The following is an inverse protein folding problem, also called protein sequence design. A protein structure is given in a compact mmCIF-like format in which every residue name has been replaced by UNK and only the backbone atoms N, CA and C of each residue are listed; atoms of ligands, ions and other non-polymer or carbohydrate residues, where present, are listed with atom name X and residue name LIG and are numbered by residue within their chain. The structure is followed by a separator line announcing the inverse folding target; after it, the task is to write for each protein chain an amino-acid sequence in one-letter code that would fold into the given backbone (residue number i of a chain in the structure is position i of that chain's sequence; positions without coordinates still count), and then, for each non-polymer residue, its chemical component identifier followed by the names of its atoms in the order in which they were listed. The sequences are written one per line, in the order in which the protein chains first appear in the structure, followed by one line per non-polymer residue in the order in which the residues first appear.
data_IF_248731465725
#
_entry.id   IF_248731465725
#
_cell.length_a   1.000
_cell.length_b   1.000
_cell.length_c   1.000
_cell.angle_alpha   90.00
_cell.angle_beta   90.00
_cell.angle_gamma   90.00
#
_symmetry.space_group_name_H-M   'P 1'
#
loop_
_entity.id
_entity.type
_entity.pdbx_description
1 polymer ?
#
# COMPACT_ATOMS: atom_id res chain seq x y z
N UNK A 1 -14.90 -21.48 17.73
CA UNK A 1 -14.46 -20.20 17.36
C UNK A 1 -14.29 -20.82 15.60
N UNK A 2 -15.05 -20.40 14.86
CA UNK A 2 -14.88 -20.46 13.21
C UNK A 2 -13.70 -19.69 12.78
N UNK A 3 -12.48 -20.45 12.68
CA UNK A 3 -12.04 -19.66 11.92
C UNK A 3 -12.42 -19.59 10.11
N UNK A 4 -12.90 -18.42 10.00
CA UNK A 4 -13.79 -18.36 8.81
C UNK A 4 -12.48 -18.40 7.63
N UNK A 5 -12.46 -19.49 6.92
CA UNK A 5 -11.31 -19.22 5.59
C UNK A 5 -9.98 -18.93 5.81
N UNK A 6 -9.11 -19.82 6.05
CA UNK A 6 -7.66 -19.41 6.23
C UNK A 6 -7.35 -18.76 4.89
N UNK A 7 -6.79 -17.16 4.88
CA UNK A 7 -6.32 -16.78 3.57
C UNK A 7 -4.79 -16.85 4.20
N UNK A 8 -3.85 -17.42 2.80
CA UNK A 8 -2.41 -17.19 3.01
C UNK A 8 -2.17 -16.06 2.40
N UNK A 9 -1.84 -14.66 3.59
CA UNK A 9 -1.48 -13.37 3.71
C UNK A 9 0.22 -13.45 3.27
N UNK A 10 0.23 -12.64 2.46
CA UNK A 10 2.17 -12.90 1.78
C UNK A 10 2.92 -11.70 3.10
N UNK A 11 1.96 -11.51 3.78
CA UNK A 11 2.57 -10.04 4.46
C UNK A 11 2.44 -10.75 6.15
N UNK A 12 3.38 -10.64 6.85
CA UNK A 12 3.41 -10.63 8.65
C UNK A 12 3.18 -8.86 9.28
N UNK A 13 2.62 -8.83 10.07
CA UNK A 13 2.38 -7.81 10.70
C UNK A 13 3.82 -7.35 11.80
N UNK A 14 4.32 -6.75 11.48
CA UNK A 14 5.46 -6.38 12.37
C UNK A 14 4.95 -5.74 13.87
N UNK A 15 3.84 -5.10 13.71
CA UNK A 15 3.24 -4.88 15.18
C UNK A 15 2.46 -5.77 16.18
N UNK A 16 2.02 -6.86 15.26
CA UNK A 16 1.45 -8.13 16.19
C UNK A 16 1.36 -9.37 15.63
N UNK A 17 2.52 -10.27 15.58
CA UNK A 17 3.09 -11.44 15.17
C UNK A 17 3.23 -12.61 15.78
N UNK A 18 2.81 -13.80 15.51
CA UNK A 18 3.50 -14.64 16.31
C UNK A 18 3.91 -15.83 15.39
N UNK A 19 5.49 -16.23 16.10
CA UNK A 19 6.21 -17.14 15.09
C UNK A 19 7.11 -18.26 16.05
N UNK A 20 6.88 -19.14 15.08
CA UNK A 20 8.01 -20.29 15.95
C UNK A 20 9.10 -19.67 16.03
N UNK A 21 10.18 -19.87 16.80
CA UNK A 21 11.59 -19.63 17.67
C UNK A 21 12.55 -20.62 16.08
N UNK A 22 12.22 -21.43 15.65
CA UNK A 22 12.33 -22.06 14.64
C UNK A 22 12.25 -22.47 13.33
N UNK A 23 10.93 -21.56 13.19
CA UNK A 23 10.48 -20.79 11.68
C UNK A 23 11.49 -19.68 11.41
N UNK A 24 11.30 -18.77 12.57
CA UNK A 24 12.10 -17.81 12.42
C UNK A 24 13.78 -17.75 12.79
N UNK A 25 14.49 -18.39 13.23
CA UNK A 25 15.30 -19.01 12.60
C UNK A 25 15.97 -19.32 11.35
N UNK A 26 15.04 -20.59 11.02
CA UNK A 26 15.19 -21.11 9.08
C UNK A 26 15.00 -20.05 8.19
N UNK A 27 14.06 -19.11 8.40
CA UNK A 27 14.10 -17.97 7.74
C UNK A 27 15.13 -16.55 7.51
N UNK A 28 15.78 -17.21 8.88
CA UNK A 28 17.04 -16.02 8.64
C UNK A 28 16.38 -14.85 9.71
N UNK A 29 15.73 -14.85 10.49
CA UNK A 29 15.16 -13.80 11.31
C UNK A 29 14.80 -12.39 10.66
N UNK A 30 14.11 -11.34 11.37
CA UNK A 30 14.33 -9.67 10.89
C UNK A 30 15.88 -9.39 10.27
N UNK A 31 15.73 -9.50 9.23
CA UNK A 31 17.22 -8.82 8.59
C UNK A 31 16.69 -6.77 9.07
N UNK A 32 18.00 -6.66 9.11
CA UNK A 32 17.51 -4.99 9.95
C UNK A 32 17.99 -4.33 8.53
N UNK A 33 16.69 -3.69 8.55
CA UNK A 33 16.90 -2.20 7.35
C UNK A 33 16.65 -1.17 8.07
N UNK A 34 17.95 -0.58 7.68
CA UNK A 34 18.02 0.70 8.10
C UNK A 34 16.48 1.66 7.68
N UNK A 35 15.95 2.42 8.54
CA UNK A 35 14.44 2.94 8.50
C UNK A 35 13.47 1.48 8.06
N UNK A 36 12.34 1.83 9.14
CA UNK A 36 11.33 0.95 9.28
C UNK A 36 10.61 0.75 7.41
N UNK A 37 10.35 -0.34 7.13
CA UNK A 37 9.27 -1.01 5.99
C UNK A 37 10.46 -1.89 5.20
N UNK A 38 9.39 -2.77 4.65
CA UNK A 38 9.93 -4.04 3.67
C UNK A 38 10.31 -5.22 4.39
N UNK A 39 10.79 -5.34 5.55
CA UNK A 39 11.25 -6.38 6.64
C UNK A 39 10.04 -7.17 6.81
N UNK A 40 8.85 -6.70 6.79
CA UNK A 40 7.26 -7.86 6.75
C UNK A 40 7.16 -8.26 5.68
N UNK A 41 7.49 -7.65 4.35
CA UNK A 41 7.27 -8.69 2.93
C UNK A 41 8.24 -9.49 2.71
N UNK A 42 9.33 -8.90 3.35
CA UNK A 42 10.91 -9.87 3.24
C UNK A 42 10.89 -10.91 3.98
N UNK A 43 10.21 -11.11 5.30
CA UNK A 43 10.04 -12.03 6.08
C UNK A 43 8.57 -12.87 5.77
N UNK A 44 7.56 -12.58 5.48
CA UNK A 44 6.43 -12.98 5.00
C UNK A 44 6.85 -13.44 3.40
N UNK A 45 7.62 -13.28 2.75
CA UNK A 45 7.92 -14.24 1.10
C UNK A 45 8.63 -15.52 1.78
N UNK A 46 9.35 -15.71 2.58
CA UNK A 46 10.70 -16.90 2.75
C UNK A 46 9.92 -17.44 3.59
N UNK A 47 8.92 -17.02 4.71
CA UNK A 47 8.01 -17.98 4.91
C UNK A 47 7.20 -18.97 4.21
N UNK A 48 6.67 -18.22 3.18
CA UNK A 48 6.14 -18.88 2.06
C UNK A 48 6.39 -19.34 1.19
N UNK A 49 7.93 -19.23 0.90
CA UNK A 49 9.04 -20.13 -0.12
C UNK A 49 9.14 -21.14 0.94
N UNK A 50 8.89 -21.61 2.65
CA UNK A 50 9.21 -23.07 3.02
C UNK A 50 7.61 -23.39 2.66
N UNK A 51 6.84 -23.52 1.91
CA UNK A 51 5.34 -23.96 1.91
C UNK A 51 4.23 -23.72 3.17
N UNK A 52 4.87 -22.54 3.83
CA UNK A 52 4.09 -22.61 5.44
C UNK A 52 3.03 -21.10 5.37
N UNK A 53 1.68 -21.31 5.77
CA UNK A 53 0.92 -20.50 5.85
C UNK A 53 0.99 -19.60 6.82
N UNK A 54 0.55 -18.26 6.39
CA UNK A 54 0.39 -17.14 7.41
C UNK A 54 -1.04 -16.99 7.52
N UNK A 55 -1.76 -17.37 8.64
CA UNK A 55 -2.92 -17.19 9.67
C UNK A 55 -3.10 -15.54 10.35
N UNK A 56 -4.41 -15.44 9.72
CA UNK A 56 -4.83 -13.84 9.89
C UNK A 56 -5.81 -14.46 11.24
N UNK A 57 -5.61 -14.01 12.78
CA UNK A 57 -6.67 -14.09 13.62
C UNK A 57 -7.55 -12.90 13.47
N UNK A 58 -8.83 -13.40 13.14
CA UNK A 58 -9.67 -12.47 13.31
C UNK A 58 -10.16 -11.39 14.24
N UNK A 59 -9.89 -11.98 15.60
CA UNK A 59 -10.59 -11.42 17.17
C UNK A 59 -8.98 -10.93 17.62
N UNK A 60 -7.72 -11.24 17.14
CA UNK A 60 -6.44 -10.77 17.54
C UNK A 60 -6.63 -8.75 16.99
N UNK A 61 -6.83 -8.28 18.11
CA UNK A 61 -6.32 -6.88 17.83
C UNK A 61 -5.75 -6.35 18.57
N UNK A 62 -5.07 -4.91 18.65
CA UNK A 62 -4.09 -4.07 18.89
C UNK A 62 -4.70 -3.03 18.95
N UNK A 63 -4.75 -2.10 19.96
CA UNK A 63 -4.34 -0.40 19.83
C UNK A 63 -3.64 0.10 19.87
N UNK A 64 -3.35 0.75 18.90
CA UNK A 64 -1.90 1.33 18.83
C UNK A 64 -2.03 2.88 18.36
N UNK A 65 -1.20 4.15 18.20
CA UNK A 65 -1.19 5.61 18.21
C UNK A 65 -1.27 5.50 16.61
N UNK A 66 -2.27 5.72 15.81
CA UNK A 66 -2.33 6.85 14.59
C UNK A 66 -1.71 7.78 14.47
N UNK A 67 -0.76 7.82 13.55
CA UNK A 67 0.11 9.40 13.24
C UNK A 67 -1.06 9.93 11.84
N UNK A 68 -0.84 11.06 11.94
CA UNK A 68 -1.68 12.17 11.23
C UNK A 68 -1.43 11.93 9.54
N UNK A 69 -2.27 12.31 8.73
CA UNK A 69 -2.32 12.07 7.35
C UNK A 69 -0.61 11.95 7.01
N UNK A 70 0.09 13.35 6.98
CA UNK A 70 1.30 14.03 6.87
C UNK A 70 2.37 12.81 7.60
N UNK A 71 2.48 12.52 8.22
CA UNK A 71 3.18 11.72 8.58
C UNK A 71 2.84 10.23 8.03
N UNK A 72 1.71 9.42 7.98
CA UNK A 72 1.60 8.36 7.25
C UNK A 72 1.70 8.63 5.79
N UNK A 73 1.74 9.93 4.70
CA UNK A 73 2.04 9.89 3.43
C UNK A 73 3.94 9.84 3.65
N UNK A 74 4.05 10.45 4.39
CA UNK A 74 5.49 10.36 4.29
C UNK A 74 6.20 8.71 4.74
N UNK A 75 5.62 8.15 4.98
CA UNK A 75 5.89 6.92 5.96
C UNK A 75 5.54 6.23 4.56
N UNK A 76 4.24 6.04 3.92
CA UNK A 76 3.93 5.36 2.50
C UNK A 76 4.86 5.58 1.42
N UNK A 77 5.50 6.92 1.25
CA UNK A 77 6.51 6.69 0.44
C UNK A 77 7.82 6.53 0.56
N UNK A 78 8.04 6.24 1.70
CA UNK A 78 9.64 5.58 2.48
C UNK A 78 9.25 4.12 2.64
N UNK A 79 7.84 3.81 2.33
CA UNK A 79 7.87 1.78 2.43
C UNK A 79 7.57 1.54 0.89
N UNK A 80 6.99 2.50 0.09
CA UNK A 80 7.13 2.37 -1.39
C UNK A 80 8.18 2.39 -2.04
N UNK A 81 8.67 3.27 -2.09
CA UNK A 81 10.05 3.66 -2.25
C UNK A 81 11.37 1.67 -2.13
N UNK A 82 10.73 1.78 -1.05
CA UNK A 82 11.45 -0.12 -0.44
C UNK A 82 11.17 -1.31 -0.76
N UNK A 83 9.71 -1.30 -1.07
CA UNK A 83 8.95 -2.25 -1.33
C UNK A 83 9.42 -2.63 -3.15
N UNK A 84 9.30 -1.63 -3.71
CA UNK A 84 9.38 -1.84 -5.03
C UNK A 84 10.38 -2.90 -6.16
N UNK A 85 11.55 -2.47 -5.21
CA UNK A 85 12.99 -3.57 -4.90
C UNK A 85 12.30 -5.29 -4.64
N UNK A 86 11.75 -5.43 -3.82
CA UNK A 86 10.80 -6.55 -3.42
C UNK A 86 9.66 -6.95 -3.92
N UNK A 87 9.12 -5.80 -5.35
CA UNK A 87 8.11 -6.50 -5.81
C UNK A 87 8.81 -6.99 -7.28
N UNK A 88 9.91 -6.30 -7.49
CA UNK A 88 10.88 -6.31 -8.88
C UNK A 88 11.21 -8.04 -9.12
N UNK A 89 11.58 -8.57 -7.65
CA UNK A 89 12.12 -10.02 -7.48
C UNK A 89 10.83 -10.69 -7.28
N UNK A 90 9.96 -10.49 -7.22
CA UNK A 90 8.80 -11.19 -6.69
C UNK A 90 7.88 -11.56 -8.33
N UNK A 91 7.70 -10.29 -8.72
CA UNK A 91 7.06 -10.26 -10.10
C UNK A 91 5.47 -10.46 -10.23
N UNK A 92 5.32 -10.38 -8.69
CA UNK A 92 3.86 -10.44 -8.18
C UNK A 92 3.49 -9.84 -7.01
N UNK A 93 2.28 -9.10 -7.28
CA UNK A 93 1.60 -8.33 -6.43
C UNK A 93 1.06 -9.29 -5.15
N UNK A 94 1.05 -8.47 -4.10
CA UNK A 94 0.35 -9.11 -2.68
C UNK A 94 -1.47 -9.31 -2.86
N UNK A 95 -1.29 -10.59 -2.88
CA UNK A 95 -2.99 -10.38 -2.92
C UNK A 95 -4.33 -10.21 -1.98
N UNK A 96 -3.93 -9.61 -0.97
CA UNK A 96 -4.77 -9.48 0.25
C UNK A 96 -3.93 -9.06 1.22
N UNK A 97 -4.20 -7.99 1.84
CA UNK A 97 -4.36 -7.44 3.67
C UNK A 97 -2.67 -6.54 3.47
N UNK A 98 -2.16 -6.69 2.20
CA UNK A 98 -0.96 -5.17 1.91
C UNK A 98 -1.34 -4.10 1.06
N UNK A 99 -0.58 -3.34 1.75
CA UNK A 99 -0.85 -1.57 0.95
C UNK A 99 -0.46 -2.12 -0.80
N UNK A 100 0.36 -3.27 -1.34
CA UNK A 100 1.02 -3.40 -2.11
C UNK A 100 0.16 -4.30 -3.06
N UNK A 101 -0.81 -3.79 -3.22
CA UNK A 101 -2.06 -4.62 -4.09
C UNK A 101 -2.41 -4.09 -5.85
N UNK A 102 -2.51 -5.17 -7.07
CA UNK A 102 -2.78 -4.46 -8.02
C UNK A 102 -3.91 -3.51 -7.76
N UNK A 103 -5.07 -3.41 -7.11
CA UNK A 103 -5.61 -2.75 -6.82
C UNK A 103 -5.35 -1.18 -6.75
N UNK A 104 -4.01 -1.46 -5.63
CA UNK A 104 -3.78 -0.11 -5.00
C UNK A 104 -2.45 0.39 -5.85
N UNK A 105 -2.21 -0.05 -6.12
CA UNK A 105 -1.04 0.64 -7.50
C UNK A 105 -1.58 0.83 -8.41
N UNK A 106 -2.96 0.42 -9.11
CA UNK A 106 -3.43 1.47 -9.85
C UNK A 106 -4.23 2.28 -10.06
N UNK A 107 -5.15 2.41 -8.78
CA UNK A 107 -5.41 3.31 -8.31
C UNK A 107 -4.53 4.28 -8.12
N UNK A 108 -3.40 4.59 -7.58
CA UNK A 108 -2.19 5.48 -7.67
C UNK A 108 -2.20 5.71 -9.05
N UNK A 109 -1.72 5.32 -10.21
CA UNK A 109 -1.76 5.46 -11.34
C UNK A 109 -2.79 6.69 -11.94
N UNK A 110 -4.20 5.48 -11.60
CA UNK A 110 -5.62 6.63 -11.92
C UNK A 110 -5.22 8.43 -11.01
N UNK A 111 -4.72 8.20 -10.08
CA UNK A 111 -4.87 9.34 -8.89
C UNK A 111 -3.61 10.56 -10.17
N UNK A 112 -2.70 9.92 -10.52
CA UNK A 112 -1.95 11.43 -11.67
C UNK A 112 -2.62 11.25 -12.70
N UNK A 113 -3.06 10.53 -13.11
CA UNK A 113 -3.68 10.92 -14.29
C UNK A 113 -4.79 11.55 -14.28
N UNK A 114 -5.82 11.23 -13.58
CA UNK A 114 -6.82 12.57 -12.84
C UNK A 114 -6.13 13.81 -13.13
N UNK A 115 -5.10 13.61 -11.65
CA UNK A 115 -4.73 14.86 -11.62
C UNK A 115 -3.86 15.96 -12.63
N UNK A 116 -2.90 15.09 -13.84
CA UNK A 116 -2.42 15.62 -15.44
C UNK A 116 -3.73 16.01 -15.55
N UNK A 117 -4.76 15.18 -16.22
CA UNK A 117 -5.73 16.07 -17.43
C UNK A 117 -6.45 17.25 -16.26
N UNK A 118 -6.71 17.14 -14.65
CA UNK A 118 -6.90 18.46 -14.52
C UNK A 118 -6.45 19.42 -14.64
N UNK A 119 -4.71 19.68 -14.44
CA UNK A 119 -3.74 20.72 -14.30
C UNK A 119 -4.18 20.89 -16.34
N UNK A 120 -3.71 20.26 -17.08
CA UNK A 120 -4.00 20.20 -18.50
C UNK A 120 -5.42 21.32 -18.70
N UNK A 121 -6.08 20.74 -18.15
CA UNK A 121 -7.52 21.23 -19.00
C UNK A 121 -7.18 22.75 -18.17
N UNK A 122 -6.79 23.56 -17.26
CA UNK A 122 -6.71 24.73 -16.39
C UNK A 122 -6.11 25.29 -17.36
N UNK A 123 -5.10 25.56 -18.29
CA UNK A 123 -4.39 26.09 -19.37
C UNK A 123 -5.01 26.08 -20.81
N UNK A 124 -5.85 24.93 -21.18
CA UNK A 124 -6.04 24.39 -22.12
C UNK A 124 -7.30 24.45 -22.78
N UNK A 125 -8.70 24.36 -21.65
CA UNK A 125 -9.86 24.32 -21.63
C UNK A 125 -10.77 23.48 -22.67
N UNK A 126 -9.74 22.00 -22.47
CA UNK A 126 -10.70 20.83 -23.47
C UNK A 126 -11.72 20.45 -22.79
N UNK A 127 -12.66 20.95 -23.32
CA UNK A 127 -14.05 19.98 -22.30
C UNK A 127 -14.43 18.58 -22.31
N UNK A 128 -13.65 17.61 -23.16
CA UNK A 128 -13.68 16.55 -23.58
C UNK A 128 -13.17 15.98 -22.24
N UNK A 129 -12.13 16.44 -21.44
CA UNK A 129 -10.62 16.28 -20.38
C UNK A 129 -11.57 16.47 -19.38
N UNK A 130 -12.70 17.41 -19.16
CA UNK A 130 -13.41 16.93 -18.04
C UNK A 130 -14.43 16.28 -17.91
N UNK A 131 -14.84 15.35 -18.73
CA UNK A 131 -16.13 14.36 -18.70
C UNK A 131 -14.82 12.89 -18.72
N UNK A 132 -13.98 12.89 -19.24
CA UNK A 132 -13.26 12.04 -19.09
C UNK A 132 -12.39 12.23 -17.46
N UNK A 133 -11.96 13.12 -16.66
CA UNK A 133 -11.82 13.03 -15.49
C UNK A 133 -13.10 12.44 -14.89
N UNK A 134 -14.24 12.84 -14.87
CA UNK A 134 -15.50 12.56 -14.09
C UNK A 134 -15.34 10.91 -14.04
N UNK A 135 -15.22 10.35 -15.70
CA UNK A 135 -15.25 9.06 -15.56
C UNK A 135 -14.51 8.23 -15.61
N UNK A 136 -13.01 8.78 -15.24
CA UNK A 136 -12.02 8.13 -14.44
C UNK A 136 -12.13 8.29 -12.68
N UNK A 137 -12.73 9.35 -12.38
CA UNK A 137 -13.09 9.38 -10.82
C UNK A 137 -14.14 8.63 -10.62
N UNK A 138 -15.48 8.77 -10.72
CA UNK A 138 -16.14 7.09 -10.81
C UNK A 138 -15.25 5.91 -10.77
N UNK A 139 -14.69 5.70 -11.93
CA UNK A 139 -14.06 4.23 -11.80
C UNK A 139 -12.72 4.02 -10.74
N UNK A 140 -12.37 5.17 -10.46
CA UNK A 140 -11.66 4.81 -9.20
C UNK A 140 -12.14 4.85 -7.73
N UNK A 141 -13.77 5.47 -7.68
CA UNK A 141 -14.70 5.32 -6.85
C UNK A 141 -14.92 3.86 -6.64
N UNK A 142 -15.68 3.24 -7.77
CA UNK A 142 -15.88 1.77 -7.86
C UNK A 142 -14.51 1.03 -7.17
N UNK A 143 -13.44 1.22 -8.45
CA UNK A 143 -12.01 0.74 -7.14
C UNK A 143 -11.85 0.21 -5.95
N UNK A 144 -12.32 1.39 -5.32
CA UNK A 144 -12.09 1.92 -3.82
C UNK A 144 -13.34 1.53 -3.05
N UNK A 145 -14.37 1.02 -3.51
CA UNK A 145 -16.01 1.19 -2.81
C UNK A 145 -15.78 0.31 -1.75
N UNK A 146 -15.03 -0.99 -1.28
CA UNK A 146 -15.25 -1.38 -0.68
C UNK A 146 -14.64 -0.68 0.83
N UNK A 147 -13.78 0.13 0.69
CA UNK A 147 -13.09 0.74 2.06
C UNK A 147 -13.93 1.73 2.08
N UNK A 148 -14.65 2.38 0.87
CA UNK A 148 -15.81 3.60 0.97
C UNK A 148 -17.03 3.28 2.03
N UNK A 149 -17.90 1.59 1.16
CA UNK A 149 -18.81 1.47 1.78
C UNK A 149 -18.10 1.05 3.89
N UNK A 150 -17.33 0.69 3.90
CA UNK A 150 -16.93 0.26 5.50
C UNK A 150 -16.85 1.63 5.92
N UNK A 151 -16.09 2.72 5.82
CA UNK A 151 -16.10 4.27 6.04
C UNK A 151 -17.26 4.40 6.25
N UNK A 152 -18.26 4.74 5.75
CA UNK A 152 -19.62 5.41 5.31
C UNK A 152 -20.63 4.73 6.70
N UNK A 153 -20.09 2.75 6.16
CA UNK A 153 -21.11 2.07 7.40
C UNK A 153 -20.48 2.40 8.83
N UNK A 154 -19.49 2.45 9.22
CA UNK A 154 -18.85 2.47 10.46
C UNK A 154 -18.89 4.18 10.90
N UNK A 155 -18.69 5.17 9.98
CA UNK A 155 -18.59 6.60 10.61
C UNK A 155 -19.67 7.66 9.64
N UNK A 156 -20.33 7.15 9.22
CA UNK A 156 -21.50 7.81 8.23
C UNK A 156 -20.43 8.96 6.91
N UNK A 157 -21.30 9.64 6.61
CA UNK A 157 -21.01 10.93 5.94
C UNK A 157 -19.88 11.75 5.86
N UNK A 158 -19.33 12.37 7.05
CA UNK A 158 -18.42 12.73 7.62
C UNK A 158 -16.99 12.29 7.49
N UNK A 159 -17.27 10.91 7.30
CA UNK A 159 -15.74 9.38 7.28
C UNK A 159 -15.58 9.56 5.83
N UNK A 160 -16.75 9.41 5.24
CA UNK A 160 -16.40 8.97 3.77
C UNK A 160 -15.81 10.24 3.04
N UNK A 161 -16.61 11.51 3.04
CA UNK A 161 -15.93 12.76 2.29
C UNK A 161 -14.52 12.66 3.26
N UNK A 162 -14.29 12.38 4.07
CA UNK A 162 -12.79 12.48 4.40
C UNK A 162 -11.57 11.08 3.55
N UNK A 163 -12.21 10.52 3.90
CA UNK A 163 -11.76 9.19 3.08
C UNK A 163 -11.59 9.55 1.97
N UNK A 164 -12.87 9.71 0.98
CA UNK A 164 -12.48 10.05 -0.30
C UNK A 164 -11.31 11.43 -0.73
N UNK A 165 -11.01 12.25 0.11
CA UNK A 165 -9.92 13.33 0.14
C UNK A 165 -8.51 12.29 0.62
N UNK A 166 -8.80 11.67 1.34
CA UNK A 166 -7.30 10.88 1.71
C UNK A 166 -6.73 9.73 1.16
N UNK A 167 -7.90 8.98 0.59
CA UNK A 167 -7.36 8.24 -0.74
C UNK A 167 -6.76 8.97 -1.81
N UNK A 168 -7.36 10.00 -1.98
CA UNK A 168 -6.56 11.09 -3.18
C UNK A 168 -4.56 11.03 -2.93
N UNK A 169 -4.94 11.54 -1.53
CA UNK A 169 -3.27 11.93 -0.78
C UNK A 169 -2.45 10.62 -0.31
N UNK A 170 -3.21 9.42 -0.17
CA UNK A 170 -2.17 8.07 -0.23
C UNK A 170 -2.12 7.70 -1.33
N UNK A 171 -2.36 7.76 -2.23
CA UNK A 171 -2.53 7.35 -3.89
C UNK A 171 -0.97 8.53 -4.04
N UNK A 172 -1.40 9.33 -4.01
CA UNK A 172 -0.41 10.13 -4.68
C UNK A 172 0.58 10.09 -3.80
N UNK A 173 0.98 9.28 -2.84
CA UNK A 173 2.36 9.20 -1.83
C UNK A 173 2.51 8.28 -2.36
N UNK A 174 1.95 7.17 -3.16
CA UNK A 174 2.55 5.83 -3.56
C UNK A 174 3.12 6.16 -4.68
N UNK A 175 2.58 7.37 -5.41
CA UNK A 175 3.06 7.33 -7.01
C UNK A 175 4.57 8.00 -6.59
N UNK A 176 4.67 8.59 -5.70
CA UNK A 176 5.87 9.57 -5.36
C UNK A 176 6.97 8.59 -4.54
N UNK A 177 6.31 7.83 -4.19
CA UNK A 177 7.37 6.91 -3.59
C UNK A 177 7.95 5.93 -5.11
N UNK A 178 7.23 5.48 -5.55
CA UNK A 178 7.54 4.60 -6.93
C UNK A 178 8.40 5.71 -7.74
N UNK A 179 8.24 6.68 -7.83
CA UNK A 179 8.95 7.89 -9.02
C UNK A 179 10.19 8.12 -8.04
N UNK A 180 10.55 8.29 -6.73
CA UNK A 180 11.52 8.28 -6.61
C UNK A 180 12.48 7.37 -6.45
N UNK A 181 11.96 6.07 -6.47
CA UNK A 181 12.68 5.07 -6.50
C UNK A 181 13.24 4.34 -8.07
N UNK A 182 12.25 4.94 -8.95
CA UNK A 182 13.08 4.80 -10.20
C UNK A 182 13.98 6.15 -10.76
N UNK A 183 13.60 7.54 -10.24
CA UNK A 183 14.86 8.42 -10.01
C UNK A 183 16.09 8.16 -9.57
N UNK A 184 16.50 7.68 -8.30
CA UNK A 184 17.39 7.45 -7.40
C UNK A 184 18.18 6.32 -8.39
N UNK A 185 17.65 5.22 -8.81
CA UNK A 185 18.13 4.13 -9.77
C UNK A 185 18.48 5.03 -10.70
N UNK A 186 17.76 5.31 -11.85
CA UNK A 186 18.52 6.28 -12.84
C UNK A 186 19.75 7.41 -12.70
N UNK A 187 19.78 7.80 -12.28
CA UNK A 187 20.85 8.92 -11.30
C UNK A 187 21.57 8.68 -11.14
N UNK A 188 21.76 6.92 -10.66
CA UNK A 188 22.98 6.33 -10.14
C UNK A 188 23.16 7.20 -8.99
N UNK A 189 22.24 7.95 -7.81
CA UNK A 189 22.81 8.54 -6.50
C UNK A 189 22.94 7.26 -6.04
N UNK A 190 23.98 6.77 -5.47
CA UNK A 190 23.94 5.32 -4.61
C UNK A 190 23.17 5.61 -3.20
N UNK A 191 22.08 5.02 -3.20
CA UNK A 191 21.86 4.92 -1.92
C UNK A 191 22.69 4.98 -0.48
N UNK A 192 22.81 5.46 0.27
CA UNK A 192 23.73 5.57 1.63
C UNK A 192 23.27 5.14 2.37
N UNK A 193 24.16 3.37 1.91
CA UNK A 193 24.45 2.37 2.78
C UNK A 193 24.37 2.91 4.51
N UNK A 194 23.44 3.06 5.30
CA UNK A 194 23.91 3.60 6.57
C UNK A 194 23.24 2.29 7.25
#
# INVERSE_FOLDING_TARGET
HTIKKEKNFSTISSEFCMISKDIFNKVGKWKSVAKAGGEEFDLGYKIRKLNLKNIKLKKAGYSGYWCDLLQRSKRIIERTEKYIPIFLKKKKFDSVGSFATSGQAFSSFLTLLILAIIFINLFYAIPFAFVLSIVLIIFQIILEAKFLVFAFQTYKLKMLLFSLFGIQIINLSIFIGGFLYVFNNTIGLPFKKN
#
